data_IF_030869700499
#
_entry.id   IF_030869700499
#
_cell.length_a   1.000
_cell.length_b   1.000
_cell.length_c   1.000
_cell.angle_alpha   90.00
_cell.angle_beta   90.00
_cell.angle_gamma   90.00
#
_symmetry.space_group_name_H-M   'P 1'
#
loop_
_entity.id
_entity.type
_entity.pdbx_description
1 polymer ?
#
# COMPACT_ATOMS: atom_id res chain seq x y z
N UNK A 1 46.73 -53.59 8.03
CA UNK A 1 46.41 -52.66 7.10
C UNK A 1 45.62 -51.77 7.96
N UNK A 2 46.36 -50.62 8.73
CA UNK A 2 46.12 -49.74 9.85
C UNK A 2 44.88 -48.88 8.37
N UNK A 3 43.92 -48.47 9.09
CA UNK A 3 42.63 -47.69 8.94
C UNK A 3 43.08 -46.34 8.54
N UNK A 4 42.60 -45.74 7.28
CA UNK A 4 43.56 -43.94 7.09
C UNK A 4 42.41 -43.23 7.63
N UNK A 5 43.69 -42.45 8.59
CA UNK A 5 43.23 -41.32 9.67
C UNK A 5 42.72 -40.13 8.32
N UNK A 6 41.39 -39.89 8.68
CA UNK A 6 41.07 -38.74 8.30
C UNK A 6 41.23 -37.44 8.59
N UNK A 7 41.88 -36.32 8.32
CA UNK A 7 42.16 -35.30 8.86
C UNK A 7 40.90 -34.34 9.07
N UNK A 8 40.81 -34.12 10.07
CA UNK A 8 39.02 -33.15 10.70
C UNK A 8 38.51 -32.15 9.43
N UNK A 9 39.97 -31.28 8.65
CA UNK A 9 39.54 -30.35 7.83
C UNK A 9 38.86 -30.96 6.95
N UNK A 10 39.40 -32.27 6.16
CA UNK A 10 39.32 -32.67 4.63
C UNK A 10 37.85 -33.53 5.79
N UNK A 11 36.97 -33.47 6.84
CA UNK A 11 35.86 -34.06 6.87
C UNK A 11 34.59 -32.72 6.95
N UNK A 12 35.16 -31.45 7.31
CA UNK A 12 34.34 -30.44 7.90
C UNK A 12 34.20 -29.91 5.56
N UNK A 13 35.68 -29.53 5.75
CA UNK A 13 35.32 -29.19 3.56
C UNK A 13 34.13 -30.12 3.23
N UNK A 14 33.95 -31.41 3.13
CA UNK A 14 32.82 -32.33 2.47
C UNK A 14 31.28 -31.89 3.16
N UNK A 15 31.72 -31.62 4.04
CA UNK A 15 30.15 -31.60 4.87
C UNK A 15 30.28 -29.85 4.34
N UNK A 16 30.71 -28.57 3.97
CA UNK A 16 30.02 -27.53 3.89
C UNK A 16 29.62 -27.55 2.63
N UNK A 17 30.77 -28.73 1.67
CA UNK A 17 30.33 -29.14 0.16
C UNK A 17 28.91 -29.15 0.17
N UNK A 18 28.90 -30.62 0.67
CA UNK A 18 27.41 -30.88 0.56
C UNK A 18 26.52 -29.74 1.05
N UNK A 19 26.45 -28.46 2.14
CA UNK A 19 25.31 -28.10 2.15
C UNK A 19 25.44 -26.86 0.97
N UNK A 20 26.66 -26.64 0.46
CA UNK A 20 26.50 -25.55 -0.40
C UNK A 20 25.39 -26.41 -1.59
N UNK A 21 25.60 -27.83 -2.08
CA UNK A 21 24.73 -28.46 -2.86
C UNK A 21 23.66 -28.32 -2.85
N UNK A 22 23.23 -28.76 -1.43
CA UNK A 22 22.21 -28.85 -0.97
C UNK A 22 21.24 -27.39 -1.09
N UNK A 23 21.53 -26.58 -0.58
CA UNK A 23 21.77 -24.92 -0.49
C UNK A 23 21.28 -24.50 -2.45
N UNK A 24 22.00 -24.95 -3.09
CA UNK A 24 22.24 -24.68 -4.16
C UNK A 24 20.63 -25.54 -4.87
N UNK A 25 20.12 -26.38 -4.93
CA UNK A 25 19.33 -27.30 -5.22
C UNK A 25 18.02 -26.55 -4.39
N UNK A 26 18.59 -26.30 -3.56
CA UNK A 26 16.48 -25.81 -2.71
C UNK A 26 16.58 -24.59 -3.47
N UNK A 27 17.61 -23.56 -3.86
CA UNK A 27 17.43 -22.44 -4.64
C UNK A 27 16.64 -22.37 -5.70
N UNK A 28 17.18 -23.39 -6.82
CA UNK A 28 16.92 -23.60 -7.37
C UNK A 28 15.42 -24.46 -7.85
N UNK A 29 14.94 -24.90 -6.81
CA UNK A 29 14.03 -25.66 -6.49
C UNK A 29 12.45 -24.35 -5.97
N UNK A 30 12.82 -23.20 -5.18
CA UNK A 30 12.28 -22.34 -5.09
C UNK A 30 12.00 -21.23 -6.32
N UNK A 31 13.08 -21.39 -7.47
CA UNK A 31 13.50 -20.39 -8.66
C UNK A 31 12.19 -21.12 -9.44
N UNK A 32 12.35 -22.08 -9.02
CA UNK A 32 10.87 -22.82 -10.38
C UNK A 32 10.21 -22.96 -9.52
N UNK A 33 9.66 -22.85 -8.93
CA UNK A 33 8.20 -22.29 -8.09
C UNK A 33 7.76 -21.35 -8.25
N UNK A 34 8.19 -20.33 -8.26
CA UNK A 34 8.17 -18.89 -8.76
C UNK A 34 8.27 -18.60 -10.53
N UNK A 35 8.27 -19.36 -10.90
CA UNK A 35 8.41 -19.08 -12.28
C UNK A 35 7.19 -18.04 -12.58
N UNK A 36 6.81 -16.83 -13.08
CA UNK A 36 5.80 -16.70 -13.94
C UNK A 36 5.14 -17.56 -14.99
N UNK A 37 3.83 -17.76 -14.97
CA UNK A 37 3.58 -19.06 -15.97
C UNK A 37 3.00 -18.47 -17.43
N UNK A 38 4.09 -19.65 -17.83
CA UNK A 38 3.87 -19.10 -19.52
C UNK A 38 2.63 -19.32 -19.93
N UNK A 39 1.69 -19.39 -19.29
CA UNK A 39 0.18 -19.64 -19.83
C UNK A 39 -0.20 -18.39 -20.00
N UNK A 40 -0.44 -18.59 -21.42
CA UNK A 40 -1.52 -17.75 -22.50
C UNK A 40 -3.17 -17.63 -21.40
N UNK A 41 -3.68 -16.32 -20.77
CA UNK A 41 -5.18 -16.44 -20.87
C UNK A 41 -6.06 -15.88 -21.78
N UNK A 42 -7.28 -15.98 -22.01
CA UNK A 42 -8.08 -15.44 -22.80
C UNK A 42 -8.61 -13.98 -22.05
N UNK A 43 -9.01 -13.13 -22.61
CA UNK A 43 -9.86 -12.39 -21.65
C UNK A 43 -10.92 -11.05 -23.28
N UNK A 44 -11.94 -11.38 -22.61
CA UNK A 44 -12.91 -11.44 -23.27
C UNK A 44 -13.25 -9.68 -22.92
N UNK A 45 -13.19 -8.81 -23.95
CA UNK A 45 -13.31 -7.35 -23.88
C UNK A 45 -14.07 -7.00 -24.83
N UNK A 46 -15.75 -6.39 -24.52
CA UNK A 46 -16.37 -5.91 -25.78
C UNK A 46 -16.98 -6.89 -26.74
N UNK A 47 -16.95 -8.48 -26.52
CA UNK A 47 -17.19 -9.43 -27.18
C UNK A 47 -16.04 -9.91 -27.80
N UNK A 48 -14.87 -9.21 -28.01
CA UNK A 48 -13.98 -9.92 -28.68
C UNK A 48 -12.88 -10.37 -27.79
N UNK A 49 -12.67 -11.91 -28.12
CA UNK A 49 -11.59 -13.07 -27.28
C UNK A 49 -10.10 -12.67 -27.58
N UNK A 50 -9.09 -11.77 -26.51
CA UNK A 50 -7.91 -11.37 -26.49
C UNK A 50 -6.99 -12.12 -25.76
N UNK A 51 -6.49 -12.67 -26.81
CA UNK A 51 -5.52 -13.74 -26.12
C UNK A 51 -3.98 -12.83 -25.69
N UNK A 52 -4.49 -13.18 -24.12
CA UNK A 52 -3.10 -12.78 -24.03
C UNK A 52 -1.56 -13.18 -23.60
N UNK A 53 -1.12 -13.38 -23.98
CA UNK A 53 0.26 -13.75 -23.78
C UNK A 53 1.65 -12.85 -22.90
N UNK A 54 1.81 -13.02 -21.59
CA UNK A 54 2.91 -12.46 -20.48
C UNK A 54 4.28 -12.90 -21.23
N UNK A 55 4.96 -11.81 -21.92
CA UNK A 55 6.26 -11.82 -22.11
C UNK A 55 7.27 -12.03 -20.88
N UNK A 56 7.88 -12.59 -20.37
CA UNK A 56 8.77 -12.03 -19.00
C UNK A 56 10.11 -11.69 -19.02
N UNK A 57 10.13 -11.07 -20.54
CA UNK A 57 11.46 -10.57 -20.82
C UNK A 57 11.02 -8.47 -20.81
N UNK A 58 9.80 -8.27 -21.51
CA UNK A 58 9.17 -7.22 -21.26
C UNK A 58 8.52 -7.06 -20.41
N UNK A 59 8.86 -6.29 -19.74
CA UNK A 59 8.53 -4.92 -18.85
C UNK A 59 7.51 -4.29 -19.37
N UNK A 60 6.13 -4.69 -19.10
CA UNK A 60 5.23 -3.08 -19.78
C UNK A 60 5.88 -2.07 -19.51
N UNK A 61 6.55 -1.73 -20.47
CA UNK A 61 7.10 -0.27 -20.34
C UNK A 61 6.11 0.81 -20.97
N UNK A 62 5.06 1.46 -20.22
CA UNK A 62 4.00 2.63 -20.40
C UNK A 62 4.82 3.58 -20.97
N UNK A 63 5.44 3.78 -22.22
CA UNK A 63 5.39 5.06 -23.08
C UNK A 63 4.74 6.13 -22.87
N UNK A 64 4.38 7.23 -22.42
CA UNK A 64 3.52 8.02 -23.03
C UNK A 64 3.53 8.09 -24.45
N UNK A 65 2.50 8.11 -25.51
CA UNK A 65 2.44 8.38 -26.89
C UNK A 65 2.54 9.90 -27.39
N UNK A 66 3.65 10.76 -27.55
CA UNK A 66 4.13 11.95 -27.98
C UNK A 66 2.82 12.42 -28.84
N UNK A 67 2.36 13.41 -28.26
CA UNK A 67 1.11 14.64 -29.27
C UNK A 67 2.12 16.05 -29.22
N UNK A 68 2.78 15.87 -30.63
CA UNK A 68 3.00 17.11 -31.11
C UNK A 68 1.98 18.29 -30.91
N UNK A 69 2.04 19.51 -29.88
CA UNK A 69 1.35 20.58 -30.29
C UNK A 69 2.15 21.66 -30.30
N UNK A 70 3.27 22.61 -31.08
CA UNK A 70 3.94 23.82 -30.22
C UNK A 70 2.85 24.75 -30.61
N UNK A 71 3.26 25.55 -29.53
CA UNK A 71 2.51 27.23 -29.78
C UNK A 71 3.65 27.60 -28.57
N UNK A 72 4.17 28.27 -28.68
CA UNK A 72 4.83 29.06 -27.23
C UNK A 72 4.39 30.49 -27.71
N UNK A 73 3.66 30.99 -26.80
CA UNK A 73 3.04 32.24 -26.95
C UNK A 73 3.72 33.12 -25.83
N UNK A 74 4.59 34.03 -26.40
CA UNK A 74 5.38 34.71 -25.36
C UNK A 74 4.92 36.01 -25.55
N UNK A 75 4.37 36.80 -23.80
CA UNK A 75 4.27 37.81 -23.85
C UNK A 75 4.65 38.51 -22.76
N UNK A 76 5.32 39.56 -22.58
CA UNK A 76 6.50 40.53 -21.87
C UNK A 76 5.74 41.19 -20.89
N UNK A 77 6.61 41.41 -19.98
CA UNK A 77 5.62 42.46 -18.78
C UNK A 77 5.79 43.62 -18.88
N UNK A 78 4.40 43.94 -18.43
CA UNK A 78 4.52 45.50 -18.21
C UNK A 78 3.74 45.63 -16.34
N UNK A 79 5.27 46.65 -15.97
CA UNK A 79 5.24 46.80 -14.22
C UNK A 79 4.09 48.22 -13.93
N UNK A 80 3.74 48.14 -13.04
CA UNK A 80 3.45 49.30 -11.94
C UNK A 80 1.96 48.41 -11.61
N UNK A 81 1.14 49.16 -10.88
CA UNK A 81 1.61 49.91 -9.36
C UNK A 81 1.47 49.44 -7.84
N UNK A 82 2.05 50.07 -7.04
CA UNK A 82 2.15 49.76 -5.81
C UNK A 82 1.27 50.29 -5.16
N UNK A 83 0.32 49.49 -4.42
CA UNK A 83 -0.62 50.07 -3.27
C UNK A 83 -0.66 49.09 -2.08
N UNK A 84 0.12 49.87 -0.56
CA UNK A 84 0.18 49.44 0.61
C UNK A 84 -1.22 49.64 1.11
N UNK A 85 -1.17 48.95 2.47
CA UNK A 85 -2.29 49.08 3.27
C UNK A 85 -2.93 48.15 3.62
N UNK A 86 -3.67 47.06 4.18
CA UNK A 86 -3.31 47.18 5.93
C UNK A 86 -3.71 45.62 6.20
N UNK A 87 -2.69 45.32 7.06
CA UNK A 87 -2.72 43.99 8.18
C UNK A 87 -4.06 43.57 9.07
N UNK A 88 -4.72 42.74 8.47
CA UNK A 88 -5.55 42.20 9.34
C UNK A 88 -5.18 41.67 11.38
N UNK A 89 -5.56 41.96 12.06
CA UNK A 89 -4.91 41.47 13.29
C UNK A 89 -5.67 40.32 13.45
N UNK A 90 -4.55 39.11 13.97
CA UNK A 90 -5.17 37.52 14.07
C UNK A 90 -6.36 37.50 14.79
N UNK A 91 -7.00 36.62 14.90
CA UNK A 91 -8.36 36.63 15.39
C UNK A 91 -8.07 35.88 16.44
N UNK A 92 -9.14 36.09 17.93
CA UNK A 92 -8.80 35.74 18.88
C UNK A 92 -8.87 33.99 18.86
N UNK A 93 -8.58 33.47 20.37
CA UNK A 93 -8.60 32.06 20.37
C UNK A 93 -10.24 31.63 20.34
N UNK A 94 -10.55 30.60 19.41
CA UNK A 94 -11.84 29.86 20.19
C UNK A 94 -12.22 29.50 21.31
N UNK A 95 -13.02 30.26 22.06
CA UNK A 95 -13.23 29.74 23.69
C UNK A 95 -14.68 28.58 22.90
N UNK A 96 -13.95 27.49 24.07
CA UNK A 96 -14.27 26.45 24.49
C UNK A 96 -15.48 26.44 24.80
N UNK A 97 -16.85 26.33 24.04
CA UNK A 97 -17.61 25.94 24.82
C UNK A 97 -18.38 24.19 24.64
N UNK A 98 -18.67 23.87 25.54
CA UNK A 98 -18.97 21.94 25.76
C UNK A 98 -19.75 21.88 25.10
N UNK A 99 -19.59 20.91 23.62
CA UNK A 99 -20.45 20.17 22.50
C UNK A 99 -21.13 18.98 23.69
N UNK A 100 -22.56 19.40 22.65
CA UNK A 100 -23.61 18.32 23.65
C UNK A 100 -23.54 17.24 22.81
N UNK A 101 -23.90 15.79 23.55
CA UNK A 101 -23.35 14.41 22.86
C UNK A 101 -24.80 14.31 21.89
N UNK A 102 -24.58 13.56 20.72
CA UNK A 102 -25.12 12.77 19.97
C UNK A 102 -25.96 13.37 18.81
N UNK A 103 -25.28 12.87 17.66
CA UNK A 103 -26.01 12.09 16.52
C UNK A 103 -24.90 11.62 15.83
N UNK A 104 -24.84 10.44 15.64
CA UNK A 104 -24.07 9.40 15.35
C UNK A 104 -24.22 9.65 13.64
N UNK A 105 -23.86 10.32 13.31
CA UNK A 105 -23.40 11.00 11.68
C UNK A 105 -22.94 9.47 11.52
N UNK A 106 -23.19 8.89 9.68
CA UNK A 106 -22.65 7.87 9.39
C UNK A 106 -21.33 8.32 9.11
N UNK A 107 -20.15 7.48 10.26
CA UNK A 107 -18.90 8.42 10.16
C UNK A 107 -18.22 7.53 8.99
N UNK A 108 -17.48 8.96 8.17
CA UNK A 108 -16.45 8.11 7.14
C UNK A 108 -15.45 7.38 7.42
N UNK A 109 -15.83 6.19 6.96
CA UNK A 109 -15.15 5.47 7.49
C UNK A 109 -13.42 5.58 7.41
N UNK A 110 -13.07 6.56 6.21
CA UNK A 110 -11.29 7.33 6.42
C UNK A 110 -11.53 8.51 7.18
N UNK A 111 -10.62 8.79 7.61
CA UNK A 111 -9.63 10.34 8.31
C UNK A 111 -8.63 10.54 7.26
N UNK A 112 -7.94 11.54 7.60
CA UNK A 112 -7.02 12.28 6.93
C UNK A 112 -5.86 12.44 8.05
N UNK A 113 -4.50 12.04 7.95
CA UNK A 113 -3.47 12.32 8.74
C UNK A 113 -2.38 13.34 7.47
N UNK A 114 -2.12 14.84 8.06
CA UNK A 114 -1.35 15.49 7.84
C UNK A 114 -0.06 14.87 7.47
N UNK A 115 1.28 14.00 6.64
CA UNK A 115 2.30 13.89 6.92
C UNK A 115 3.49 14.78 5.84
N UNK A 116 4.36 15.41 6.28
CA UNK A 116 5.52 16.01 5.59
C UNK A 116 6.41 14.79 5.23
N UNK A 117 6.64 14.75 3.62
CA UNK A 117 7.80 13.85 2.96
C UNK A 117 9.09 14.32 3.58
N UNK A 118 9.61 13.47 4.04
CA UNK A 118 10.85 13.08 4.01
C UNK A 118 12.04 12.65 2.88
N UNK A 119 12.64 12.73 2.96
CA UNK A 119 14.19 12.38 2.07
C UNK A 119 13.62 10.31 2.17
N UNK A 120 13.40 9.73 2.68
CA UNK A 120 13.69 8.64 3.32
C UNK A 120 11.95 7.63 2.82
N UNK A 121 10.78 8.48 2.63
CA UNK A 121 10.31 8.08 2.69
C UNK A 121 9.86 7.61 1.17
N UNK A 122 8.64 6.02 1.54
CA UNK A 122 8.27 5.75 0.42
C UNK A 122 7.08 5.47 0.62
N UNK A 123 6.17 5.08 -0.61
CA UNK A 123 4.84 4.78 -0.59
C UNK A 123 4.13 3.20 0.63
N UNK A 124 5.56 2.16 0.72
CA UNK A 124 5.23 1.24 1.67
C UNK A 124 5.82 2.03 3.11
N UNK A 125 7.17 2.75 3.06
CA UNK A 125 7.04 3.04 4.55
C UNK A 125 6.02 4.32 5.20
N UNK A 126 5.33 4.92 4.48
CA UNK A 126 4.01 6.03 4.43
C UNK A 126 3.41 4.54 5.12
N UNK A 127 2.60 3.95 4.20
CA UNK A 127 1.58 2.99 4.45
C UNK A 127 1.77 2.14 5.88
N UNK A 128 3.34 1.25 6.36
CA UNK A 128 3.11 0.78 7.84
C UNK A 128 3.08 1.94 8.85
N UNK A 129 3.64 3.30 8.24
CA UNK A 129 3.83 4.28 9.85
C UNK A 129 2.64 4.67 10.12
N UNK A 130 1.52 4.94 9.19
CA UNK A 130 0.05 5.29 9.04
C UNK A 130 -0.62 3.91 9.13
N UNK A 131 -0.47 3.08 9.37
CA UNK A 131 -1.35 1.51 9.17
C UNK A 131 -2.79 2.61 7.57
N UNK A 132 -2.04 2.36 6.94
CA UNK A 132 -2.77 2.44 5.81
C UNK A 132 -2.42 1.53 4.71
N UNK A 133 -2.70 1.70 3.21
CA UNK A 133 -2.28 0.69 2.50
C UNK A 133 -1.57 1.67 1.26
N UNK A 134 -0.95 0.89 0.48
CA UNK A 134 -0.79 2.02 -1.28
C UNK A 134 -1.82 2.01 -2.26
N UNK A 135 -2.75 0.86 -1.97
CA UNK A 135 -4.35 1.06 -2.87
C UNK A 135 -5.02 2.10 -2.16
N UNK A 136 -5.46 2.14 -1.02
CA UNK A 136 -6.11 3.39 -0.04
C UNK A 136 -5.39 4.79 -0.30
N UNK A 137 -3.92 4.94 -0.45
CA UNK A 137 -3.57 6.19 -0.98
C UNK A 137 -3.75 6.45 -2.05
N UNK A 138 -3.42 5.19 -3.14
CA UNK A 138 -3.58 5.72 -4.68
C UNK A 138 -4.93 5.87 -4.97
N UNK A 139 -6.33 5.49 -4.27
CA UNK A 139 -7.79 6.32 -4.40
C UNK A 139 -7.96 7.59 -4.07
N UNK A 140 -6.75 8.31 -3.22
CA UNK A 140 -7.04 8.96 -2.93
C UNK A 140 -6.23 10.26 -3.53
N UNK A 141 -5.24 9.47 -4.77
CA UNK A 141 -4.61 10.25 -5.67
C UNK A 141 -2.66 10.43 -5.03
N UNK A 142 -2.45 10.14 -3.97
CA UNK A 142 -1.74 9.64 -3.40
C UNK A 142 -0.71 8.82 -4.10
N UNK A 143 0.79 9.02 -5.17
CA UNK A 143 1.27 8.29 -5.60
C UNK A 143 2.62 8.47 -5.33
N UNK A 144 3.61 7.80 -6.11
CA UNK A 144 5.48 7.84 -5.99
C UNK A 144 5.89 8.97 -6.28
N UNK A 145 4.92 9.60 -7.32
CA UNK A 145 5.11 10.84 -7.63
C UNK A 145 4.96 12.42 -7.09
N UNK A 146 4.50 11.92 -5.83
CA UNK A 146 3.91 13.40 -4.95
C UNK A 146 4.76 13.54 -3.75
N UNK A 147 5.68 11.90 -3.37
CA UNK A 147 6.84 12.25 -2.76
C UNK A 147 7.78 13.10 -3.11
N UNK A 148 7.51 14.12 -3.31
CA UNK A 148 8.37 15.07 -3.27
C UNK A 148 8.80 15.45 -1.86
N UNK A 149 10.27 15.90 -1.12
CA UNK A 149 10.57 16.21 0.18
C UNK A 149 10.21 17.45 0.36
N UNK A 150 9.52 17.52 2.11
CA UNK A 150 8.65 19.15 1.87
C UNK A 150 7.09 19.46 1.51
N UNK A 151 6.74 18.14 0.73
CA UNK A 151 5.38 18.13 0.70
C UNK A 151 4.73 17.96 1.77
N UNK A 152 3.41 18.41 1.93
CA UNK A 152 2.31 17.81 3.18
C UNK A 152 1.51 17.02 1.84
N UNK A 153 1.21 15.89 2.49
CA UNK A 153 0.20 14.71 2.01
C UNK A 153 -0.78 15.00 3.38
N UNK A 154 -1.84 14.30 2.48
CA UNK A 154 -3.26 13.96 3.30
C UNK A 154 -3.69 12.57 3.43
N UNK A 155 -2.46 11.42 4.44
CA UNK A 155 -2.44 10.29 3.86
C UNK A 155 -3.98 9.48 4.42
N UNK A 156 -4.64 8.89 3.97
CA UNK A 156 -6.06 8.19 4.40
C UNK A 156 -5.54 7.44 4.91
N UNK A 157 -5.90 6.83 6.44
CA UNK A 157 -6.49 6.12 6.89
C UNK A 157 -7.69 5.71 7.94
N UNK A 158 -7.77 4.50 8.47
CA UNK A 158 -8.85 4.52 8.76
C UNK A 158 -9.45 5.28 10.17
N UNK A 159 -10.66 5.50 9.87
CA UNK A 159 -11.37 6.57 11.12
C UNK A 159 -11.94 5.70 12.45
N UNK A 160 -11.17 6.15 13.36
CA UNK A 160 -11.25 5.13 14.86
C UNK A 160 -12.46 5.95 14.96
N UNK A 161 -13.62 6.87 14.63
CA UNK A 161 -14.86 7.14 15.14
C UNK A 161 -15.77 6.12 13.99
N UNK A 162 -14.93 5.33 13.15
CA UNK A 162 -15.74 4.14 12.68
C UNK A 162 -16.50 2.60 13.54
N UNK A 163 -14.98 2.23 14.16
CA UNK A 163 -14.77 1.42 15.21
C UNK A 163 -15.38 2.05 16.69
N UNK A 164 -16.15 2.27 16.62
CA UNK A 164 -16.50 2.92 18.67
C UNK A 164 -15.98 1.89 19.28
N UNK A 165 -15.21 1.80 20.36
CA UNK A 165 -14.48 0.86 21.26
C UNK A 165 -13.74 -0.33 20.45
N UNK A 166 -13.43 -0.19 19.09
CA UNK A 166 -12.80 -0.85 17.89
C UNK A 166 -11.56 -0.60 17.44
N UNK A 167 -9.70 -0.98 16.91
CA UNK A 167 -9.31 -0.46 16.24
C UNK A 167 -9.75 -0.46 14.80
N UNK A 168 -9.79 0.87 13.71
CA UNK A 168 -9.90 0.35 12.38
C UNK A 168 -8.74 -0.76 11.74
N UNK A 169 -9.18 -1.35 10.49
CA UNK A 169 -8.26 -1.74 9.97
C UNK A 169 -8.83 -1.92 8.69
N UNK A 170 -7.60 -1.51 8.04
CA UNK A 170 -7.58 -1.38 6.59
C UNK A 170 -7.45 -2.63 5.52
N UNK A 171 -7.61 -3.06 5.09
CA UNK A 171 -7.72 -4.14 4.64
C UNK A 171 -7.02 -4.21 3.30
N UNK A 172 -5.83 -5.12 2.98
CA UNK A 172 -4.85 -5.06 2.02
C UNK A 172 -5.05 -6.39 1.15
N UNK A 173 -4.26 -6.20 0.28
CA UNK A 173 -4.33 -7.15 -0.64
C UNK A 173 -3.66 -8.81 -0.25
N UNK A 174 -4.71 -9.61 -0.57
CA UNK A 174 -4.49 -11.31 -0.48
C UNK A 174 -5.01 -11.18 1.24
N UNK A 175 -5.66 -9.99 2.02
CA UNK A 175 -6.30 -10.17 3.31
C UNK A 175 -7.30 -11.35 2.56
N UNK A 176 -7.90 -12.47 3.58
CA UNK A 176 -9.23 -12.88 4.43
C UNK A 176 -9.53 -12.80 5.42
N UNK A 177 -10.95 -12.98 5.35
CA UNK A 177 -11.86 -12.62 7.03
C UNK A 177 -11.12 -14.00 8.11
N UNK A 178 -10.87 -15.30 7.39
CA UNK A 178 -10.08 -15.86 8.38
C UNK A 178 -8.85 -15.61 8.77
N UNK A 179 -7.53 -15.45 7.48
CA UNK A 179 -6.55 -14.21 8.35
C UNK A 179 -6.31 -13.17 9.15
N UNK A 180 -7.49 -12.27 8.26
CA UNK A 180 -7.52 -11.31 9.60
C UNK A 180 -8.14 -11.47 10.79
N UNK A 181 -8.98 -12.45 10.92
CA UNK A 181 -9.75 -12.61 12.19
C UNK A 181 -8.99 -13.64 12.64
N UNK A 182 -8.41 -14.15 12.34
CA UNK A 182 -7.18 -14.98 13.40
C UNK A 182 -5.85 -14.06 13.76
N UNK A 183 -5.07 -12.94 12.88
CA UNK A 183 -4.46 -13.00 13.61
C UNK A 183 -5.09 -11.50 14.95
N UNK A 184 -6.24 -10.89 14.47
CA UNK A 184 -7.00 -10.17 15.52
C UNK A 184 -6.94 -11.15 17.28
N UNK A 185 -7.21 -11.69 16.88
CA UNK A 185 -7.86 -13.12 18.14
C UNK A 185 -9.09 -13.50 17.81
N UNK A 186 -9.87 -13.33 16.96
CA UNK A 186 -11.04 -13.31 17.00
C UNK A 186 -11.53 -14.87 16.25
N UNK A 187 -12.64 -15.26 16.25
CA UNK A 187 -13.47 -16.49 15.77
C UNK A 187 -13.90 -15.34 14.21
N UNK A 188 -13.60 -16.46 13.78
CA UNK A 188 -14.16 -16.32 12.06
C UNK A 188 -15.44 -15.47 12.30
N UNK A 189 -16.73 -16.06 13.12
CA UNK A 189 -18.13 -15.98 13.58
C UNK A 189 -18.31 -14.69 13.99
N UNK A 190 -17.41 -14.17 15.28
CA UNK A 190 -17.41 -13.14 16.53
C UNK A 190 -16.53 -12.40 15.33
N UNK A 191 -15.90 -12.28 14.23
CA UNK A 191 -15.17 -11.44 13.22
C UNK A 191 -16.47 -10.77 12.28
N UNK A 192 -16.94 -11.83 11.88
CA UNK A 192 -18.22 -11.49 10.51
C UNK A 192 -19.44 -10.48 11.84
N UNK A 193 -20.13 -10.77 13.08
CA UNK A 193 -20.95 -10.13 14.10
C UNK A 193 -20.32 -9.16 14.62
N UNK A 194 -18.77 -8.43 14.53
CA UNK A 194 -18.00 -6.86 15.05
C UNK A 194 -18.56 -6.37 13.73
N UNK A 195 -18.57 -6.72 12.61
CA UNK A 195 -18.26 -6.35 11.22
C UNK A 195 -19.33 -6.23 10.46
N UNK A 196 -20.86 -6.73 11.04
CA UNK A 196 -21.65 -6.84 10.67
C UNK A 196 -21.98 -7.16 8.49
N UNK A 197 -20.78 -8.28 9.08
CA UNK A 197 -20.51 -9.67 7.69
C UNK A 197 -21.96 -10.45 7.11
N UNK A 198 -21.96 -10.11 5.73
CA UNK A 198 -23.26 -11.50 5.58
C UNK A 198 -22.53 -13.01 5.78
N UNK A 199 -23.52 -14.04 5.56
CA UNK A 199 -22.92 -15.41 5.72
C UNK A 199 -22.16 -15.84 4.61
N UNK A 200 -21.92 -14.93 3.59
CA UNK A 200 -20.55 -15.40 2.78
C UNK A 200 -19.71 -13.96 2.74
N UNK A 201 -19.03 -14.56 3.92
CA UNK A 201 -17.60 -13.75 4.28
C UNK A 201 -16.61 -13.11 3.00
N UNK A 202 -17.14 -11.96 2.36
CA UNK A 202 -15.68 -11.44 1.79
C UNK A 202 -15.49 -10.07 2.23
N UNK A 203 -14.41 -9.56 2.19
CA UNK A 203 -13.43 -8.43 2.66
C UNK A 203 -13.04 -8.55 1.48
N UNK A 204 -13.00 -6.80 0.84
CA UNK A 204 -12.56 -6.00 -0.18
C UNK A 204 -11.01 -5.35 0.00
N UNK A 205 -10.04 -5.29 -1.04
CA UNK A 205 -9.29 -4.50 -1.05
C UNK A 205 -9.61 -2.97 -0.51
N UNK A 206 -9.14 -2.26 0.45
CA UNK A 206 -9.22 -1.02 1.11
C UNK A 206 -10.58 -0.61 1.75
N UNK A 207 -10.98 -1.52 2.36
CA UNK A 207 -12.23 -1.82 3.51
C UNK A 207 -11.60 -1.48 4.61
N UNK A 208 -12.38 -1.14 5.58
CA UNK A 208 -12.27 -0.61 6.59
C UNK A 208 -13.57 -1.28 7.24
N UNK A 209 -12.07 -2.49 8.45
CA UNK A 209 -13.06 -3.24 9.55
C UNK A 209 -12.66 -3.09 10.78
N UNK A 210 -13.28 -3.49 11.58
CA UNK A 210 -13.21 -2.99 12.95
C UNK A 210 -12.52 -4.69 13.46
N UNK A 211 -11.48 -4.40 14.34
CA UNK A 211 -10.74 -5.23 15.01
C UNK A 211 -10.17 -4.76 16.46
N UNK A 212 -10.10 -5.69 17.72
CA UNK A 212 -9.84 -5.23 18.97
C UNK A 212 -8.58 -4.56 19.09
#
# INVERSE_FOLDING_TARGET
MEPPEIKPYLAIATIILGILMALGVLFTVMYLQHRPPDTSYTVNIEGQEIVVKPDPAKEVVIMPSGGENNETVIVEPTAQQIVSTDTPAPPPPPTSTPVPPTAVSQANMYTFVNHTVAGHDTLYSLARQHNTTIPLMARFGISSTELVVGNVLAIPVGNPAYCPGYRPYVVMRGDTPFGVSRDAGLSLEDFAHLNHLDANYSIYETQVVCIP
#
